data_IF_731996608787
#
_entry.id   IF_731996608787
#
_cell.length_a   1.000
_cell.length_b   1.000
_cell.length_c   1.000
_cell.angle_alpha   90.00
_cell.angle_beta   90.00
_cell.angle_gamma   90.00
#
_symmetry.space_group_name_H-M   'P 1'
#
loop_
_entity.id
_entity.type
_entity.pdbx_description
1 polymer ?
#
# COMPACT_ATOMS: atom_id res chain seq x y z
N UNK A 1 -43.86 -7.26 -11.27
CA UNK A 1 -42.64 -7.70 -10.44
C UNK A 1 -42.84 -7.81 -9.07
N UNK A 2 -42.68 -8.95 -7.98
CA UNK A 2 -42.68 -8.27 -6.85
C UNK A 2 -40.92 -8.53 -6.47
N UNK A 3 -40.65 -7.44 -5.50
CA UNK A 3 -39.52 -7.27 -5.31
C UNK A 3 -39.54 -7.96 -3.73
N UNK A 4 -39.04 -9.35 -3.15
CA UNK A 4 -39.37 -9.31 -1.58
C UNK A 4 -37.54 -9.04 -1.37
N UNK A 5 -37.47 -8.23 -0.35
CA UNK A 5 -36.38 -8.03 0.69
C UNK A 5 -35.96 -9.36 1.73
N UNK A 6 -35.22 -9.78 1.32
CA UNK A 6 -34.70 -11.07 1.56
C UNK A 6 -32.88 -11.03 2.62
N UNK A 7 -33.22 -11.25 3.96
CA UNK A 7 -32.43 -11.10 4.85
C UNK A 7 -31.47 -12.40 4.21
N UNK A 8 -29.64 -11.57 4.41
CA UNK A 8 -28.91 -12.34 3.95
C UNK A 8 -27.44 -12.43 5.04
N UNK A 9 -27.31 -13.69 5.30
CA UNK A 9 -26.23 -13.59 6.15
C UNK A 9 -24.58 -13.21 5.70
N UNK A 10 -23.88 -12.34 5.95
CA UNK A 10 -23.08 -11.88 5.21
C UNK A 10 -21.73 -12.77 5.29
N UNK A 11 -21.77 -13.49 6.75
CA UNK A 11 -20.57 -14.58 7.04
C UNK A 11 -20.55 -15.88 5.83
N UNK A 12 -21.75 -16.42 5.85
CA UNK A 12 -22.09 -17.36 4.87
C UNK A 12 -22.23 -17.38 3.17
N UNK A 13 -22.90 -15.85 3.00
CA UNK A 13 -23.42 -16.16 1.34
C UNK A 13 -22.72 -15.20 0.82
N UNK A 14 -22.11 -15.38 -0.33
CA UNK A 14 -21.43 -14.17 -1.36
C UNK A 14 -22.64 -13.47 -2.34
N UNK A 15 -22.74 -12.41 -1.70
CA UNK A 15 -23.40 -11.39 -1.92
C UNK A 15 -22.59 -10.71 -3.37
N UNK A 16 -23.06 -10.11 -4.37
CA UNK A 16 -22.13 -9.36 -5.78
C UNK A 16 -22.16 -8.11 -4.75
N UNK A 17 -20.97 -7.58 -4.92
CA UNK A 17 -20.50 -5.80 -4.43
C UNK A 17 -20.50 -5.34 -5.21
N UNK A 18 -21.15 -4.08 -5.23
CA UNK A 18 -21.02 -3.04 -6.31
C UNK A 18 -19.80 -1.72 -5.13
N UNK A 19 -18.53 -1.67 -6.04
CA UNK A 19 -17.87 -0.26 -5.35
C UNK A 19 -18.32 0.74 -5.61
N UNK A 20 -18.50 1.53 -4.74
CA UNK A 20 -18.84 3.21 -5.08
C UNK A 20 -17.53 3.91 -4.62
N UNK A 21 -17.02 3.88 -5.79
CA UNK A 21 -15.62 4.85 -5.56
C UNK A 21 -15.62 6.47 -6.58
N UNK A 22 -14.99 7.05 -6.19
CA UNK A 22 -14.78 8.24 -6.74
C UNK A 22 -14.45 8.15 -8.11
N UNK A 23 -14.08 9.34 -9.19
CA UNK A 23 -14.15 9.22 -10.50
C UNK A 23 -12.19 8.32 -10.87
N UNK A 24 -11.20 8.85 -9.71
CA UNK A 24 -9.74 8.33 -9.92
C UNK A 24 -9.44 7.10 -9.13
N UNK A 25 -10.33 6.69 -8.30
CA UNK A 25 -10.23 5.21 -7.66
C UNK A 25 -10.95 4.36 -8.62
N UNK A 26 -11.67 4.53 -9.52
CA UNK A 26 -13.03 3.89 -9.97
C UNK A 26 -11.70 3.51 -11.27
N UNK A 27 -10.59 4.09 -12.11
CA UNK A 27 -10.11 4.03 -12.76
C UNK A 27 -8.95 2.53 -12.34
N UNK A 28 -8.85 2.39 -10.59
CA UNK A 28 -8.19 1.20 -10.22
C UNK A 28 -8.90 0.35 -10.00
N UNK A 29 -9.85 0.08 -9.93
CA UNK A 29 -11.30 -0.91 -9.66
C UNK A 29 -10.98 -2.18 -10.51
N UNK A 30 -10.42 -2.43 -11.27
CA UNK A 30 -10.34 -3.51 -12.28
C UNK A 30 -8.74 -4.26 -11.13
N UNK A 31 -8.09 -3.59 -11.05
CA UNK A 31 -6.82 -3.86 -10.31
C UNK A 31 -7.02 -4.06 -8.67
N UNK A 32 -7.91 -3.79 -8.10
CA UNK A 32 -8.76 -4.29 -6.57
C UNK A 32 -9.67 -5.56 -7.46
N UNK A 33 -10.49 -5.45 -8.28
CA UNK A 33 -10.70 -6.73 -8.80
C UNK A 33 -10.15 -8.08 -9.34
N UNK A 34 -9.00 -7.73 -9.70
CA UNK A 34 -7.45 -9.41 -9.59
C UNK A 34 -6.61 -9.65 -8.47
N UNK A 35 -6.75 -8.90 -7.67
CA UNK A 35 -6.44 -9.49 -6.40
C UNK A 35 -7.91 -10.03 -5.46
N UNK A 36 -8.91 -9.30 -5.28
CA UNK A 36 -10.24 -9.81 -4.59
C UNK A 36 -10.95 -8.90 -4.22
N UNK A 37 -12.23 -8.89 -4.73
CA UNK A 37 -13.78 -7.86 -3.93
C UNK A 37 -13.44 -7.52 -2.90
N UNK A 38 -13.48 -6.92 -1.76
CA UNK A 38 -13.47 -6.61 -0.21
C UNK A 38 -14.78 -7.08 0.16
N UNK A 39 -15.34 -8.08 1.18
CA UNK A 39 -16.66 -8.65 1.64
C UNK A 39 -17.37 -7.68 1.77
N UNK A 40 -18.68 -7.88 2.28
CA UNK A 40 -19.77 -6.87 2.47
C UNK A 40 -18.98 -5.53 3.44
N UNK A 41 -18.95 -6.33 4.79
CA UNK A 41 -18.14 -5.87 6.10
C UNK A 41 -16.67 -4.92 5.59
N UNK A 42 -15.96 -5.46 4.41
CA UNK A 42 -14.83 -4.82 4.49
C UNK A 42 -14.77 -3.25 4.00
N UNK A 43 -13.70 -2.69 4.41
CA UNK A 43 -13.40 -1.22 3.71
C UNK A 43 -12.74 -1.29 2.73
N UNK A 44 -13.22 -0.60 1.68
CA UNK A 44 -12.90 -0.33 0.18
C UNK A 44 -11.25 -0.08 0.32
N UNK A 45 -10.36 -0.41 -0.24
CA UNK A 45 -8.81 -0.16 -0.46
C UNK A 45 -8.38 0.45 -1.04
N UNK A 46 -9.45 0.16 -2.36
CA UNK A 46 -9.22 1.03 -3.76
C UNK A 46 -8.40 2.30 -3.80
N UNK A 47 -9.33 3.19 -3.05
CA UNK A 47 -9.08 4.54 -2.83
C UNK A 47 -7.18 4.73 -2.81
N UNK A 48 -7.14 3.74 -1.37
CA UNK A 48 -5.81 3.99 -0.46
C UNK A 48 -4.40 3.44 -1.53
N UNK A 49 -4.95 2.44 -2.67
CA UNK A 49 -3.66 1.55 -3.00
C UNK A 49 -3.71 2.35 -4.43
N UNK A 50 -4.43 3.22 -5.14
CA UNK A 50 -4.67 3.60 -6.15
C UNK A 50 -3.21 4.25 -6.68
N UNK A 51 -3.10 5.45 -5.44
CA UNK A 51 -2.05 6.25 -5.86
C UNK A 51 -0.42 5.69 -5.68
N UNK A 52 -0.40 4.54 -4.99
CA UNK A 52 0.41 3.89 -5.23
C UNK A 52 0.92 2.68 -6.33
N UNK A 53 -0.20 2.25 -6.84
CA UNK A 53 -0.24 1.73 -8.04
C UNK A 53 0.33 2.65 -9.24
N UNK A 54 -0.59 4.07 -9.03
CA UNK A 54 0.03 4.88 -10.42
C UNK A 54 1.54 5.59 -10.08
N UNK A 55 1.79 5.42 -9.21
CA UNK A 55 3.30 5.69 -8.84
C UNK A 55 4.52 4.74 -9.32
N UNK A 56 4.11 3.76 -8.91
CA UNK A 56 4.78 2.22 -9.20
C UNK A 56 5.08 1.92 -10.82
N UNK A 57 3.76 2.14 -11.19
CA UNK A 57 3.48 2.02 -12.57
C UNK A 57 4.31 2.87 -13.54
N UNK A 58 3.77 3.75 -13.14
CA UNK A 58 4.77 5.54 -13.82
C UNK A 58 6.72 5.62 -13.36
N UNK A 59 6.72 4.76 -12.77
CA UNK A 59 8.15 4.46 -12.27
C UNK A 59 8.58 3.60 -13.31
N UNK A 60 8.19 2.48 -13.60
CA UNK A 60 8.36 1.04 -13.93
C UNK A 60 8.16 1.63 -15.77
N UNK A 61 7.38 2.82 -15.89
CA UNK A 61 7.37 2.97 -17.20
C UNK A 61 8.32 3.93 -17.79
N UNK A 62 9.21 4.52 -16.93
CA UNK A 62 9.83 6.05 -16.82
C UNK A 62 9.88 6.87 -17.92
N UNK A 63 8.92 6.86 -18.79
CA UNK A 63 8.84 8.00 -19.87
C UNK A 63 7.16 8.28 -20.39
N UNK A 64 7.56 9.48 -20.29
CA UNK A 64 6.03 10.48 -20.69
C UNK A 64 5.14 10.54 -21.79
N UNK A 65 6.27 10.22 -22.97
CA UNK A 65 6.06 9.54 -24.43
C UNK A 65 4.96 8.61 -24.32
N UNK A 66 5.22 7.26 -23.63
CA UNK A 66 4.58 5.65 -23.46
C UNK A 66 3.52 6.10 -22.91
N UNK A 67 3.58 6.71 -21.71
CA UNK A 67 2.58 6.70 -20.70
C UNK A 67 1.32 7.65 -21.55
N UNK A 68 1.64 8.95 -22.36
CA UNK A 68 0.46 9.55 -23.44
C UNK A 68 0.00 8.37 -23.93
N UNK A 69 0.89 7.71 -24.91
CA UNK A 69 0.67 6.35 -25.64
C UNK A 69 -0.26 6.10 -25.26
N UNK A 70 -0.55 4.96 -24.22
CA UNK A 70 -0.84 4.06 -23.39
C UNK A 70 -2.74 4.86 -22.86
N UNK A 71 -2.23 6.49 -22.45
CA UNK A 71 -3.57 7.25 -22.25
C UNK A 71 -4.26 7.54 -23.31
N UNK A 72 -3.69 7.93 -24.35
CA UNK A 72 -4.49 8.02 -26.06
C UNK A 72 -5.50 7.20 -26.24
N UNK A 73 -4.46 6.28 -26.11
CA UNK A 73 -5.23 4.53 -26.52
C UNK A 73 -6.46 4.45 -25.91
N UNK A 74 -6.21 4.50 -24.54
CA UNK A 74 -7.17 4.13 -23.89
C UNK A 74 -8.03 5.13 -23.84
N UNK A 75 -8.20 6.01 -23.86
CA UNK A 75 -9.16 6.78 -24.10
C UNK A 75 -10.04 7.04 -25.41
N UNK A 76 -9.58 6.30 -26.77
CA UNK A 76 -9.91 6.17 -27.60
C UNK A 76 -10.96 5.16 -28.01
N UNK A 77 -10.21 4.31 -27.07
CA UNK A 77 -11.73 2.76 -26.52
C UNK A 77 -12.47 3.17 -25.83
N UNK A 78 -12.44 3.80 -25.01
CA UNK A 78 -13.27 4.40 -24.04
C UNK A 78 -14.93 5.24 -24.44
N UNK A 79 -13.73 6.50 -25.69
CA UNK A 79 -14.77 6.99 -26.64
C UNK A 79 -15.82 6.28 -27.35
N UNK A 80 -15.05 5.36 -28.21
CA UNK A 80 -15.82 4.41 -29.12
C UNK A 80 -16.90 3.03 -28.95
N UNK A 81 -16.19 2.59 -27.29
CA UNK A 81 -16.81 1.34 -26.96
C UNK A 81 -17.96 2.21 -25.57
N UNK A 82 -19.64 2.13 -25.65
CA UNK A 82 -20.34 2.56 -24.43
C UNK A 82 -20.17 1.55 -23.34
N UNK A 83 -19.53 2.87 -22.36
CA UNK A 83 -19.11 1.34 -21.13
C UNK A 83 -17.27 0.85 -20.95
N UNK A 84 -16.59 1.37 -21.86
CA UNK A 84 -15.31 1.17 -21.96
C UNK A 84 -14.81 0.91 -20.89
N UNK A 85 -13.72 0.59 -20.27
CA UNK A 85 -13.17 0.02 -18.97
C UNK A 85 -12.40 1.16 -18.71
N UNK A 86 -12.34 1.94 -17.50
CA UNK A 86 -11.67 3.43 -17.45
C UNK A 86 -10.25 2.98 -16.78
N UNK A 87 -10.36 1.72 -16.65
CA UNK A 87 -9.16 1.23 -15.30
C UNK A 87 -7.95 1.59 -16.05
N UNK A 88 -7.66 1.51 -17.31
CA UNK A 88 -5.76 1.96 -18.21
C UNK A 88 -5.72 3.31 -18.26
N UNK A 89 -6.99 4.14 -18.34
CA UNK A 89 -6.82 5.78 -18.10
C UNK A 89 -5.70 6.07 -16.86
N UNK A 90 -6.04 5.33 -15.88
CA UNK A 90 -5.51 5.97 -14.60
C UNK A 90 -4.14 6.39 -14.46
N UNK A 91 -3.79 4.26 -15.00
CA UNK A 91 -2.75 4.09 -15.29
C UNK A 91 -1.75 4.89 -16.37
N UNK A 92 -2.47 4.97 -17.26
CA UNK A 92 -1.62 5.68 -18.54
C UNK A 92 -1.18 6.97 -17.76
N UNK A 93 -2.37 8.09 -17.36
CA UNK A 93 -2.09 9.19 -16.85
C UNK A 93 -1.33 9.30 -15.50
N UNK A 94 -1.33 8.27 -14.98
CA UNK A 94 -0.17 8.16 -14.26
C UNK A 94 1.62 7.94 -14.33
N UNK A 95 1.24 7.05 -15.34
CA UNK A 95 2.65 6.63 -16.44
C UNK A 95 3.28 7.89 -16.49
N UNK A 96 2.53 9.23 -17.49
CA UNK A 96 2.69 10.31 -18.44
C UNK A 96 3.34 11.52 -17.06
N UNK A 97 2.83 11.46 -16.08
CA UNK A 97 3.25 12.28 -14.81
C UNK A 97 3.90 11.85 -14.53
N UNK A 98 4.69 11.08 -14.31
CA UNK A 98 5.93 10.32 -13.59
C UNK A 98 6.86 10.46 -14.48
N UNK A 99 6.37 10.20 -16.00
CA UNK A 99 7.55 10.09 -16.77
C UNK A 99 8.05 11.62 -16.79
N UNK A 100 7.11 12.48 -16.82
CA UNK A 100 7.41 13.78 -16.88
C UNK A 100 8.32 14.42 -15.53
N UNK A 101 8.00 13.87 -14.64
CA UNK A 101 8.76 14.26 -13.69
C UNK A 101 10.28 13.23 -13.70
N UNK A 102 10.87 12.55 -14.04
CA UNK A 102 12.14 11.99 -14.78
C UNK A 102 12.24 12.02 -15.76
N UNK A 103 11.75 12.87 -16.70
CA UNK A 103 12.29 14.13 -17.91
C UNK A 103 12.29 13.39 -19.34
N UNK A 104 11.73 11.95 -19.49
CA UNK A 104 11.78 11.41 -20.83
C UNK A 104 10.80 11.12 -21.34
N UNK A 105 10.59 11.23 -22.85
CA UNK A 105 9.67 11.72 -23.65
C UNK A 105 10.26 10.73 -25.13
N UNK A 106 9.62 9.29 -25.17
CA UNK A 106 10.16 8.64 -26.31
C UNK A 106 11.82 8.27 -26.02
N UNK A 107 12.04 7.87 -25.21
CA UNK A 107 13.74 8.01 -25.13
C UNK A 107 14.38 9.45 -25.58
N UNK A 108 13.67 10.65 -25.13
CA UNK A 108 14.49 11.84 -25.88
C UNK A 108 14.37 12.72 -24.53
N UNK A 109 15.53 12.81 -23.52
CA UNK A 109 15.93 13.41 -22.20
C UNK A 109 15.42 15.23 -22.51
N UNK A 110 14.58 15.61 -21.91
CA UNK A 110 13.50 16.99 -21.62
C UNK A 110 15.07 17.70 -20.97
N UNK A 111 14.95 19.35 -21.33
CA UNK A 111 16.25 19.82 -20.62
C UNK A 111 16.36 20.21 -19.14
N UNK A 112 14.99 20.15 -18.66
CA UNK A 112 15.46 19.75 -17.06
C UNK A 112 15.61 18.71 -16.69
N UNK A 113 15.63 17.40 -17.41
CA UNK A 113 16.29 16.42 -16.77
C UNK A 113 17.54 16.11 -16.70
N UNK A 114 18.40 16.51 -17.55
CA UNK A 114 19.81 17.29 -16.99
C UNK A 114 19.89 17.76 -15.64
N UNK A 115 19.17 18.36 -15.07
CA UNK A 115 19.58 18.75 -13.38
C UNK A 115 18.53 18.10 -12.59
N UNK A 116 18.02 17.12 -13.07
CA UNK A 116 17.33 16.34 -12.20
C UNK A 116 17.88 14.98 -12.13
N UNK A 117 19.12 14.46 -12.75
CA UNK A 117 19.20 13.75 -13.10
C UNK A 117 20.49 12.68 -11.68
N UNK A 118 20.19 14.07 -10.63
CA UNK A 118 21.09 13.96 -9.55
C UNK A 118 20.15 13.47 -8.66
N UNK A 119 18.94 12.82 -8.55
CA UNK A 119 17.71 13.22 -7.88
C UNK A 119 17.45 11.39 -8.62
N UNK A 120 16.98 11.37 -9.88
CA UNK A 120 16.75 10.64 -10.90
C UNK A 120 17.59 9.16 -10.65
N UNK A 121 18.93 9.33 -10.62
CA UNK A 121 19.30 8.14 -11.19
C UNK A 121 18.99 6.66 -10.85
N UNK A 122 19.82 5.58 -11.20
CA UNK A 122 18.99 3.77 -11.30
C UNK A 122 18.98 4.22 -9.49
N UNK A 123 20.50 3.91 -8.63
CA UNK A 123 20.52 3.71 -7.72
C UNK A 123 19.34 4.67 -6.54
N UNK A 124 19.57 5.68 -6.91
CA UNK A 124 18.14 6.50 -6.05
C UNK A 124 16.76 6.14 -6.43
N UNK A 125 16.47 5.98 -7.41
CA UNK A 125 15.06 5.08 -7.57
C UNK A 125 14.59 3.92 -7.20
N UNK A 126 15.67 3.14 -6.88
CA UNK A 126 15.64 1.93 -6.15
C UNK A 126 15.11 2.10 -5.03
N UNK A 127 15.90 3.38 -4.63
CA UNK A 127 16.03 3.61 -2.69
C UNK A 127 14.21 4.36 -2.64
N UNK A 128 13.83 5.00 -3.82
CA UNK A 128 12.65 5.81 -3.34
C UNK A 128 11.83 4.99 -3.42
N UNK A 129 11.97 3.80 -4.55
CA UNK A 129 10.57 2.53 -4.29
C UNK A 129 10.27 1.76 -3.82
N UNK A 130 11.74 1.69 -2.86
CA UNK A 130 11.97 0.63 -1.86
C UNK A 130 11.11 1.77 -0.28
N UNK A 131 11.03 2.58 -0.50
CA UNK A 131 10.49 3.89 0.41
C UNK A 131 9.18 3.63 0.54
N UNK A 132 9.01 4.03 -0.68
CA UNK A 132 7.38 3.95 -1.56
C UNK A 132 6.43 2.44 -0.61
N UNK A 133 7.28 1.64 -1.51
CA UNK A 133 7.04 0.36 -0.47
C UNK A 133 6.89 -0.20 0.58
N UNK A 134 7.51 0.53 1.27
CA UNK A 134 7.48 0.27 2.98
C UNK A 134 6.47 1.54 3.15
N UNK A 135 6.13 2.64 2.75
CA UNK A 135 5.21 3.37 3.57
C UNK A 135 3.69 2.75 3.20
N UNK A 136 3.60 1.63 1.92
CA UNK A 136 2.37 1.00 1.19
C UNK A 136 2.10 -0.21 2.35
N UNK A 137 3.52 -0.57 2.55
CA UNK A 137 3.25 -1.86 3.88
C UNK A 137 2.49 -1.68 4.67
N UNK A 138 3.46 -0.19 5.37
CA UNK A 138 3.02 0.21 6.65
C UNK A 138 1.41 0.60 6.74
N UNK A 139 0.89 1.36 5.41
CA UNK A 139 -0.52 1.41 5.35
C UNK A 139 -1.50 0.49 5.49
N UNK A 140 -1.32 -0.32 4.49
CA UNK A 140 -1.88 -1.71 4.60
C UNK A 140 -1.64 -2.66 5.90
N UNK A 141 -0.58 -2.62 6.74
CA UNK A 141 -0.68 -3.14 8.23
C UNK A 141 -1.66 -2.26 9.14
N UNK A 142 -1.44 -0.78 8.59
CA UNK A 142 -2.51 -0.44 9.80
C UNK A 142 -4.00 -0.19 9.70
N UNK A 143 -4.44 -0.56 8.31
CA UNK A 143 -5.87 -0.45 7.66
C UNK A 143 -6.38 -2.04 8.18
N UNK A 144 -4.77 -2.96 8.25
CA UNK A 144 -5.29 -3.87 8.84
C UNK A 144 -5.76 -4.44 10.05
N UNK A 145 -4.95 -3.72 11.17
CA UNK A 145 -5.03 -3.44 12.58
C UNK A 145 -6.36 -2.57 12.98
N UNK A 146 -6.55 -1.60 11.88
CA UNK A 146 -7.69 -0.64 12.06
C UNK A 146 -9.36 -2.08 11.88
N UNK A 147 -9.08 -2.49 10.80
CA UNK A 147 -10.39 -3.14 10.55
C UNK A 147 -10.26 -4.45 11.66
N UNK A 148 -9.46 -5.49 12.39
CA UNK A 148 -9.47 -6.29 13.45
C UNK A 148 -10.42 -5.14 14.34
N UNK A 149 -9.71 -4.02 15.26
CA UNK A 149 -10.62 -2.85 16.03
C UNK A 149 -11.94 -2.97 16.05
N UNK A 150 -12.33 -2.98 14.56
CA UNK A 150 -14.03 -2.53 14.45
C UNK A 150 -14.60 -3.49 14.63
N UNK A 151 -13.71 -5.13 14.10
CA UNK A 151 -14.75 -6.49 14.03
C UNK A 151 -14.67 -7.15 15.54
N UNK A 152 -13.76 -7.32 15.92
CA UNK A 152 -13.10 -7.85 17.38
C UNK A 152 -12.91 -6.88 18.27
N UNK A 153 -12.80 -5.10 18.21
CA UNK A 153 -12.79 -4.66 19.39
C UNK A 153 -11.04 -4.15 19.44
N UNK A 154 -11.10 -2.83 20.18
CA UNK A 154 -9.74 -2.12 20.02
C UNK A 154 -8.46 -3.34 20.91
N UNK A 155 -9.08 -3.89 22.05
CA UNK A 155 -7.91 -4.68 22.33
C UNK A 155 -7.32 -5.55 21.23
N UNK A 156 -8.05 -5.95 20.61
CA UNK A 156 -7.67 -6.93 19.22
C UNK A 156 -6.49 -6.72 18.42
N UNK A 157 -6.78 -5.00 18.12
CA UNK A 157 -6.12 -4.32 17.41
C UNK A 157 -4.74 -4.11 17.95
N UNK A 158 -4.40 -3.98 19.16
CA UNK A 158 -2.85 -3.39 19.69
C UNK A 158 -2.12 -4.09 19.02
N UNK A 159 -1.82 -5.40 19.07
CA UNK A 159 -0.79 -6.29 18.11
C UNK A 159 -0.61 -5.86 17.02
N UNK A 160 -1.34 -5.45 16.22
CA UNK A 160 -1.06 -4.68 15.06
C UNK A 160 -0.66 -3.37 14.84
N UNK A 161 -1.26 -2.33 16.16
CA UNK A 161 -0.38 -1.62 16.14
C UNK A 161 0.54 -1.12 16.48
N UNK A 162 1.06 -2.53 17.66
CA UNK A 162 2.61 -2.47 17.53
C UNK A 162 3.39 -2.99 16.83
N UNK A 163 3.28 -3.64 15.68
CA UNK A 163 4.11 -4.36 14.40
C UNK A 163 4.05 -2.77 13.98
N UNK A 164 3.44 -2.07 13.38
CA UNK A 164 3.42 -0.45 12.66
C UNK A 164 4.28 -0.07 13.26
N UNK A 165 4.14 0.08 14.84
CA UNK A 165 5.19 0.92 15.32
C UNK A 165 6.43 0.35 15.62
N UNK A 166 6.96 -0.61 15.56
CA UNK A 166 7.99 -1.49 15.16
C UNK A 166 8.33 -1.18 14.11
N UNK A 167 7.72 -1.18 13.31
CA UNK A 167 8.75 -1.12 11.74
C UNK A 167 8.47 0.04 11.57
N UNK A 168 7.79 1.46 11.97
CA UNK A 168 8.75 2.52 11.80
C UNK A 168 9.91 2.80 12.93
N UNK A 169 10.12 2.37 14.12
CA UNK A 169 10.96 3.12 15.35
C UNK A 169 12.14 1.84 14.57
N UNK A 170 12.07 1.09 13.72
CA UNK A 170 13.29 0.17 13.30
C UNK A 170 13.51 0.93 12.00
N UNK A 171 12.53 1.43 10.64
CA UNK A 171 13.05 1.91 9.69
C UNK A 171 13.30 3.49 9.88
N UNK A 172 13.15 4.41 10.59
CA UNK A 172 13.58 5.36 11.55
C UNK A 172 14.89 5.26 12.02
N UNK A 173 15.17 3.77 12.67
CA UNK A 173 16.77 3.51 13.48
C UNK A 173 17.93 3.09 12.24
N UNK A 174 17.56 2.67 11.10
CA UNK A 174 18.34 2.30 10.16
C UNK A 174 18.13 3.80 9.24
N UNK A 175 17.53 4.35 8.62
CA UNK A 175 17.04 4.88 7.48
C UNK A 175 17.66 6.21 7.90
N UNK A 176 17.58 7.05 8.78
CA UNK A 176 18.03 8.30 9.31
C UNK A 176 19.57 8.28 9.10
N UNK A 177 19.94 7.27 9.77
CA UNK A 177 22.16 7.91 10.14
C UNK A 177 22.46 7.84 8.13
N UNK A 178 21.59 6.62 7.42
CA UNK A 178 21.53 6.32 6.29
C UNK A 178 21.74 7.97 5.49
N UNK A 179 20.59 8.69 5.92
CA UNK A 179 20.52 9.94 4.99
C UNK A 179 21.21 11.11 5.34
N UNK A 180 21.90 11.09 6.31
CA UNK A 180 23.44 11.98 6.77
C UNK A 180 22.52 12.72 8.16
N UNK A 181 21.20 12.35 8.60
CA UNK A 181 20.52 13.12 9.36
C UNK A 181 21.00 12.38 11.13
N UNK A 182 21.61 12.90 11.46
CA UNK A 182 22.55 12.73 12.91
C UNK A 182 21.34 12.50 14.06
N UNK A 183 20.53 11.48 14.75
CA UNK A 183 19.39 12.12 15.64
C UNK A 183 20.53 12.27 17.10
N UNK A 184 19.94 12.91 17.51
CA UNK A 184 20.29 13.52 19.07
C UNK A 184 19.88 12.14 20.26
N UNK A 185 21.05 11.57 20.81
CA UNK A 185 21.37 10.76 21.81
C UNK A 185 20.02 10.05 22.47
N UNK A 186 19.31 10.89 22.88
CA UNK A 186 17.41 10.82 23.83
C UNK A 186 16.54 10.55 22.87
N UNK A 187 16.48 10.51 21.37
CA UNK A 187 15.54 10.23 20.46
C UNK A 187 15.98 8.86 20.26
N UNK A 188 17.30 8.92 20.04
CA UNK A 188 17.45 7.20 19.91
C UNK A 188 17.04 6.19 21.01
N UNK A 189 17.23 6.46 21.88
CA UNK A 189 17.09 6.32 23.22
C UNK A 189 15.53 5.78 23.23
N UNK A 190 14.73 6.92 23.42
CA UNK A 190 13.11 6.61 23.23
C UNK A 190 12.58 5.72 21.80
N UNK A 191 13.06 5.85 20.67
CA UNK A 191 12.84 5.05 19.92
C UNK A 191 12.96 2.99 20.06
N UNK A 192 14.70 3.18 21.00
CA UNK A 192 14.51 1.79 21.12
C UNK A 192 13.29 1.33 23.13
N UNK A 193 13.17 2.48 22.95
CA UNK A 193 12.08 2.27 24.53
C UNK A 193 11.08 1.38 23.44
N UNK A 194 10.47 2.48 22.52
CA UNK A 194 8.86 2.41 21.68
C UNK A 194 9.29 0.83 21.25
N UNK A 195 10.39 0.56 20.05
CA UNK A 195 10.46 -1.20 19.54
C UNK A 195 10.78 -1.99 20.55
N UNK A 196 11.09 -1.96 21.76
CA UNK A 196 10.97 -2.92 22.93
C UNK A 196 9.97 -3.16 23.59
N UNK A 197 8.97 -2.14 23.84
CA UNK A 197 7.96 -1.97 24.14
C UNK A 197 6.61 -2.47 23.13
N UNK A 198 6.53 -2.26 21.78
CA UNK A 198 6.21 -2.39 21.05
C UNK A 198 6.48 -3.94 20.65
N UNK A 199 7.84 -5.08 20.52
CA UNK A 199 8.14 -5.92 20.90
C UNK A 199 6.92 -6.92 21.60
N UNK A 200 7.00 -6.27 22.88
CA UNK A 200 6.55 -7.09 24.27
C UNK A 200 5.02 -7.06 23.65
N UNK A 201 4.42 -5.91 23.30
CA UNK A 201 3.27 -5.69 23.43
C UNK A 201 2.48 -6.94 22.20
N UNK A 202 3.29 -6.77 20.92
CA UNK A 202 3.42 -7.80 19.28
C UNK A 202 3.27 -9.37 20.14
N UNK A 203 4.14 -9.54 21.10
CA UNK A 203 4.31 -11.27 21.54
C UNK A 203 3.74 -11.65 22.36
N UNK A 204 2.98 -10.49 23.43
CA UNK A 204 2.18 -10.97 24.44
C UNK A 204 0.59 -10.42 25.05
N UNK A 205 0.58 -9.80 23.69
CA UNK A 205 -0.90 -9.21 23.65
C UNK A 205 -1.51 -9.47 22.24
N UNK A 206 -1.58 -10.62 21.55
CA UNK A 206 -1.82 -10.80 20.33
C UNK A 206 -3.33 -11.00 20.91
N UNK A 207 -4.00 -11.92 21.55
CA UNK A 207 -5.03 -12.64 21.66
C UNK A 207 -5.34 -12.02 23.08
N UNK A 208 -6.08 -10.96 23.60
CA UNK A 208 -6.51 -10.43 24.56
C UNK A 208 -7.37 -11.90 25.12
N UNK A 209 -7.27 -12.18 26.85
CA UNK A 209 -7.96 -13.50 26.73
C UNK A 209 -7.66 -15.10 27.01
N UNK A 210 -6.69 -14.86 26.31
CA UNK A 210 -5.67 -16.31 26.21
C UNK A 210 -4.76 -16.49 26.95
N UNK A 211 -4.30 -17.76 27.74
CA UNK A 211 -3.14 -17.68 28.20
C UNK A 211 -1.58 -17.48 27.93
N UNK A 212 -0.96 -17.05 28.71
CA UNK A 212 0.24 -16.71 28.21
C UNK A 212 1.24 -16.97 27.13
N UNK A 213 1.33 -18.06 27.38
CA UNK A 213 2.13 -19.31 26.49
C UNK A 213 1.36 -19.24 25.32
N UNK A 214 0.06 -19.40 25.06
CA UNK A 214 -0.69 -19.19 23.61
C UNK A 214 -0.59 -17.62 23.08
N UNK A 215 -0.79 -16.79 24.03
CA UNK A 215 -0.09 -15.76 23.44
C UNK A 215 1.23 -15.72 22.67
N UNK A 216 2.08 -15.69 23.39
CA UNK A 216 3.28 -15.62 22.89
C UNK A 216 3.15 -16.84 21.67
N UNK A 217 3.08 -18.23 21.53
CA UNK A 217 3.08 -18.93 20.32
C UNK A 217 2.42 -18.22 19.19
N UNK A 218 1.26 -17.72 19.49
CA UNK A 218 0.65 -16.63 18.76
C UNK A 218 1.34 -15.58 18.19
N UNK A 219 2.28 -14.88 19.12
CA UNK A 219 2.74 -14.02 19.11
C UNK A 219 3.94 -14.08 18.03
N UNK A 220 4.92 -15.56 17.91
CA UNK A 220 6.01 -16.23 17.09
C UNK A 220 5.26 -16.46 15.72
N UNK A 221 3.80 -16.84 15.70
CA UNK A 221 3.49 -16.98 14.50
C UNK A 221 3.37 -15.92 13.87
N UNK A 222 2.39 -14.55 14.03
CA UNK A 222 2.77 -13.27 13.56
C UNK A 222 3.66 -12.69 13.41
N UNK A 223 5.14 -13.16 14.42
CA UNK A 223 6.03 -12.61 13.93
C UNK A 223 6.87 -13.00 12.31
N UNK A 224 6.34 -14.60 12.53
CA UNK A 224 6.52 -15.61 11.26
C UNK A 224 6.37 -14.87 9.71
N UNK A 225 4.44 -14.71 9.89
CA UNK A 225 3.62 -13.65 8.97
C UNK A 225 4.36 -12.65 8.49
N UNK A 226 4.59 -11.55 9.75
CA UNK A 226 4.98 -10.27 9.57
C UNK A 226 6.72 -10.27 8.39
N UNK A 227 7.54 -10.94 9.16
CA UNK A 227 8.65 -11.00 8.58
C UNK A 227 8.73 -11.75 6.63
N UNK A 228 8.05 -12.68 7.03
CA UNK A 228 8.00 -13.36 5.56
C UNK A 228 7.29 -12.93 4.20
N UNK A 229 6.00 -11.86 4.89
CA UNK A 229 5.34 -11.13 4.40
C UNK A 229 6.18 -10.38 4.04
N UNK A 230 6.92 -9.30 4.73
CA UNK A 230 7.28 -7.95 4.29
C UNK A 230 8.78 -8.74 3.25
N UNK A 231 9.52 -9.65 3.39
CA UNK A 231 10.44 -10.34 2.68
C UNK A 231 9.58 -10.11 1.33
N UNK A 232 8.42 -10.86 1.26
CA UNK A 232 7.91 -11.37 -0.10
C UNK A 232 7.19 -10.05 -1.06
N UNK A 233 6.57 -9.31 0.06
CA UNK A 233 6.25 -8.20 -0.71
C UNK A 233 7.36 -7.07 -0.78
N UNK A 234 8.35 -6.98 -0.05
CA UNK A 234 9.50 -6.01 -0.25
C UNK A 234 10.51 -6.68 -2.04
N UNK A 235 10.32 -8.10 -1.89
CA UNK A 235 11.30 -8.43 -3.53
C UNK A 235 10.51 -8.73 -4.94
N UNK A 236 8.54 -8.80 -4.54
CA UNK A 236 8.05 -8.18 -5.44
C UNK A 236 7.59 -6.90 -6.04
N UNK A 237 8.34 -6.22 -5.34
CA UNK A 237 8.30 -4.28 -5.73
C UNK A 237 9.49 -4.18 -6.39
#
# INVERSE_FOLDING_TARGET
>A
YYFRQVDFDPETERVPIQLKNNAFARCFEFITGLFSLPNYQEIDQTYLIAPFFMLFFGMCFGDAGYGLLLFAVCTYFRLRSKGGDTSLLGLGGGAFVVGMLMGGIFGIELPWAHNKAYIFNQDNMMMISVIIGLVQILLGKTIGAYKKGLQKGWRHSLAGYAWVLLLVAVGLIFALPKALITLPQPVTYILYGIAGLSVLVAFFYNSPGKNPFINFGSGLWSTYETASGLLGDSLSY
#
